data_IF_910188166777
#
_entry.id   IF_910188166777
#
_cell.length_a   1.000
_cell.length_b   1.000
_cell.length_c   1.000
_cell.angle_alpha   90.00
_cell.angle_beta   90.00
_cell.angle_gamma   90.00
#
_symmetry.space_group_name_H-M   'P 1'
#
loop_
_entity.id
_entity.type
_entity.pdbx_description
1 polymer ?
#
# COMPACT_ATOMS: atom_id res chain seq x y z
N UNK A 1 23.21 18.28 4.65
CA UNK A 1 22.20 17.92 3.85
C UNK A 1 20.98 18.07 4.19
N UNK A 2 20.78 17.14 5.54
CA UNK A 2 19.37 16.82 5.93
C UNK A 2 18.67 18.56 6.28
N UNK A 3 19.12 19.66 6.72
CA UNK A 3 18.36 20.66 6.96
C UNK A 3 18.11 21.75 5.60
N UNK A 4 18.78 21.58 4.58
CA UNK A 4 18.30 22.30 3.37
C UNK A 4 17.52 21.46 2.62
N UNK A 5 17.67 19.78 2.63
CA UNK A 5 16.27 19.44 2.29
C UNK A 5 15.32 19.40 2.79
N UNK A 6 15.33 19.67 4.59
CA UNK A 6 13.78 20.15 4.79
C UNK A 6 13.23 21.18 4.55
N UNK A 7 14.32 22.28 4.51
CA UNK A 7 14.01 23.60 3.97
C UNK A 7 13.25 23.63 2.59
N UNK A 8 13.74 22.60 1.92
CA UNK A 8 13.08 22.81 0.46
C UNK A 8 11.35 21.64 0.25
N UNK A 9 11.80 21.00 0.62
CA UNK A 9 10.83 19.64 0.70
C UNK A 9 9.62 19.68 1.97
N UNK A 10 10.01 20.54 3.08
CA UNK A 10 9.22 20.55 4.13
C UNK A 10 9.11 18.96 4.97
N UNK A 11 9.92 18.06 4.28
CA UNK A 11 10.19 17.29 4.90
C UNK A 11 11.46 16.36 4.99
N UNK A 12 11.76 15.24 6.78
CA UNK A 12 13.14 15.05 6.32
C UNK A 12 13.15 14.08 5.47
N UNK A 13 14.60 13.44 4.56
CA UNK A 13 14.57 12.99 4.16
C UNK A 13 14.10 11.24 4.09
N UNK A 14 14.40 10.82 5.53
CA UNK A 14 13.56 9.66 6.38
C UNK A 14 12.41 9.50 6.13
N UNK A 15 11.86 10.67 6.79
CA UNK A 15 9.97 10.56 6.27
C UNK A 15 9.69 10.57 4.97
N UNK A 16 10.40 10.77 3.49
CA UNK A 16 9.88 11.00 2.51
C UNK A 16 10.45 9.29 1.98
N UNK A 17 11.87 8.57 2.37
CA UNK A 17 11.93 7.33 2.35
C UNK A 17 10.82 6.44 2.38
N UNK A 18 10.31 7.01 4.10
CA UNK A 18 8.95 5.65 4.19
C UNK A 18 8.18 6.07 3.66
N UNK A 19 7.51 7.53 3.04
CA UNK A 19 6.58 7.34 1.59
C UNK A 19 6.27 6.61 0.68
N UNK A 20 7.74 7.11 0.11
CA UNK A 20 8.50 6.23 -1.28
C UNK A 20 7.75 4.81 -0.68
N UNK A 21 8.70 4.15 0.18
CA UNK A 21 8.34 2.77 0.17
C UNK A 21 7.02 2.42 0.86
N UNK A 22 6.36 2.93 1.35
CA UNK A 22 4.75 2.64 1.40
C UNK A 22 4.11 2.73 -0.20
N UNK A 23 4.02 4.09 -1.08
CA UNK A 23 3.61 3.93 -2.13
C UNK A 23 4.16 2.56 -2.99
N UNK A 24 5.30 2.17 -3.28
CA UNK A 24 6.02 0.99 -3.65
C UNK A 24 5.27 -0.19 -3.01
N UNK A 25 5.21 -0.24 -1.46
CA UNK A 25 3.86 -0.94 -1.41
C UNK A 25 2.61 -1.21 -2.37
N UNK A 26 2.11 -0.42 -2.25
CA UNK A 26 0.83 -0.15 -2.40
C UNK A 26 0.92 -0.32 -4.53
N UNK A 27 1.95 0.02 -4.87
CA UNK A 27 1.73 -0.50 -6.10
C UNK A 27 1.67 -1.84 -6.61
N UNK A 28 2.74 -2.42 -5.72
CA UNK A 28 3.41 -4.45 -5.84
C UNK A 28 1.74 -4.97 -5.34
N UNK A 29 0.90 -3.92 -5.19
CA UNK A 29 -0.13 -4.83 -4.83
C UNK A 29 -1.47 -5.06 -6.28
N UNK A 30 -0.86 -3.25 -7.32
CA UNK A 30 -2.34 -3.62 -8.34
C UNK A 30 -1.29 -4.06 -9.64
N UNK A 31 -0.05 -5.04 -9.58
CA UNK A 31 0.31 -6.13 -10.26
C UNK A 31 -0.50 -7.05 -10.42
N UNK A 32 -0.46 -7.82 -11.88
CA UNK A 32 -1.30 -9.15 -11.85
C UNK A 32 -0.48 -10.44 -11.46
N UNK A 33 0.39 -10.32 -10.33
CA UNK A 33 0.82 -11.07 -9.26
C UNK A 33 0.72 -10.34 -8.13
N UNK A 34 -0.38 -9.91 -7.47
CA UNK A 34 -0.44 -9.71 -6.17
C UNK A 34 0.62 -10.88 -5.08
N UNK A 35 1.48 -10.17 -4.74
CA UNK A 35 2.69 -10.35 -3.47
C UNK A 35 1.74 -10.31 -2.24
N UNK A 36 1.89 -11.14 -1.38
CA UNK A 36 1.15 -11.45 0.06
C UNK A 36 2.53 -10.98 1.07
N UNK A 37 2.24 -11.19 2.40
CA UNK A 37 2.81 -11.29 3.45
C UNK A 37 4.67 -10.74 4.02
N UNK A 38 4.90 -12.01 4.06
CA UNK A 38 7.23 -11.39 4.22
C UNK A 38 7.75 -11.38 2.87
N UNK A 39 7.13 -11.97 1.34
CA UNK A 39 7.72 -11.58 0.29
C UNK A 39 7.03 -10.51 -0.10
N UNK A 40 5.92 -9.67 0.15
CA UNK A 40 5.43 -8.40 -0.27
C UNK A 40 6.49 -7.36 0.70
N UNK A 41 6.61 -7.60 1.63
CA UNK A 41 7.97 -6.92 2.89
C UNK A 41 8.98 -6.66 2.39
N UNK A 42 9.39 -7.77 1.68
CA UNK A 42 11.11 -7.54 1.02
C UNK A 42 10.77 -6.93 -0.07
N UNK A 43 9.76 -7.76 -1.13
CA UNK A 43 9.63 -6.10 -2.40
C UNK A 43 9.50 -5.11 -2.43
N UNK A 44 8.80 -5.01 -1.35
CA UNK A 44 8.52 -3.65 -1.07
C UNK A 44 9.54 -2.95 -0.23
N UNK A 45 11.19 -3.05 -0.03
CA UNK A 45 12.03 -3.10 0.81
C UNK A 45 11.62 -2.43 2.64
N UNK A 46 11.11 -3.49 2.88
CA UNK A 46 10.89 -3.59 4.07
C UNK A 46 11.97 -4.70 4.59
N UNK A 47 12.66 -4.67 6.20
CA UNK A 47 13.29 -6.01 6.36
C UNK A 47 12.36 -7.26 6.97
N UNK A 48 11.32 -6.88 7.23
CA UNK A 48 10.19 -8.10 7.48
C UNK A 48 9.02 -7.43 7.30
N UNK A 49 8.19 -8.68 7.91
CA UNK A 49 6.65 -8.22 7.79
C UNK A 49 6.35 -7.40 9.12
N UNK A 50 6.92 -8.04 9.89
CA UNK A 50 6.62 -7.08 11.53
C UNK A 50 7.15 -5.42 11.08
N UNK A 51 8.28 -4.92 10.64
CA UNK A 51 8.46 -3.82 10.32
C UNK A 51 7.43 -3.40 9.19
N UNK A 52 6.97 -4.03 8.26
CA UNK A 52 5.88 -3.48 7.15
C UNK A 52 4.54 -2.99 8.09
N UNK A 53 4.32 -4.08 8.78
CA UNK A 53 2.79 -4.31 9.47
C UNK A 53 3.03 -2.63 10.88
N UNK A 54 4.34 -2.62 11.21
CA UNK A 54 4.49 -0.92 11.86
C UNK A 54 4.08 0.23 11.08
N UNK A 55 5.06 0.07 9.61
CA UNK A 55 5.21 1.52 9.22
C UNK A 55 4.00 1.51 8.50
N UNK A 56 3.43 0.78 7.59
CA UNK A 56 2.15 0.96 7.52
C UNK A 56 1.05 1.33 8.05
N UNK A 57 0.72 0.52 9.32
CA UNK A 57 -0.50 1.10 10.29
C UNK A 57 0.10 2.64 10.42
N UNK A 58 1.37 2.97 10.69
CA UNK A 58 2.03 4.60 11.03
C UNK A 58 1.30 5.74 9.85
N UNK A 59 1.18 4.74 8.74
CA UNK A 59 1.40 5.83 7.57
C UNK A 59 -0.16 5.58 6.79
N UNK A 60 -0.96 4.91 6.86
CA UNK A 60 -2.04 4.35 5.90
C UNK A 60 -3.42 4.36 7.29
N UNK A 61 -3.15 4.11 8.49
CA UNK A 61 -4.01 4.07 9.42
C UNK A 61 -4.07 2.13 9.57
N UNK A 62 -4.03 1.80 9.10
CA UNK A 62 -4.84 0.48 8.93
C UNK A 62 -3.41 -1.18 8.42
N UNK A 63 -3.74 -2.48 8.97
CA UNK A 63 -2.74 -2.97 8.53
C UNK A 63 -2.54 -3.41 6.69
N UNK A 64 -1.43 -4.07 6.59
CA UNK A 64 -1.26 -4.09 4.90
C UNK A 64 -2.26 -5.24 4.77
N UNK A 65 -3.01 -6.01 5.63
CA UNK A 65 -3.70 -7.21 5.26
C UNK A 65 -4.93 -6.85 5.08
N UNK A 66 -5.52 -5.57 5.73
CA UNK A 66 -6.84 -5.34 6.13
C UNK A 66 -7.20 -4.13 5.10
N UNK A 67 -6.10 -3.37 4.37
CA UNK A 67 -6.10 -2.74 3.31
C UNK A 67 -6.37 -3.47 1.63
N UNK A 68 -5.63 -4.40 1.81
CA UNK A 68 -5.73 -5.71 0.86
C UNK A 68 -6.95 -6.12 0.72
N UNK A 69 -7.67 -6.90 1.52
CA UNK A 69 -9.01 -7.17 2.11
C UNK A 69 -10.29 -6.23 1.54
N UNK A 70 -10.02 -4.87 2.11
CA UNK A 70 -10.96 -3.92 1.87
C UNK A 70 -10.97 -3.34 -0.30
N UNK A 71 -9.64 -3.01 0.06
CA UNK A 71 -9.04 -3.48 -2.19
C UNK A 71 -10.08 -4.07 -2.49
N UNK A 72 -9.95 -5.64 -2.44
CA UNK A 72 -10.74 -6.72 -2.85
C UNK A 72 -11.86 -6.28 -3.19
N UNK A 73 -12.54 -6.49 -1.84
CA UNK A 73 -13.96 -5.93 -2.14
C UNK A 73 -14.37 -5.00 -2.66
N UNK A 74 -13.78 -3.66 -2.86
CA UNK A 74 -14.27 -2.56 -3.50
C UNK A 74 -14.06 -3.08 -5.24
N UNK A 75 -13.22 -4.02 -5.44
CA UNK A 75 -13.03 -4.36 -7.01
C UNK A 75 -14.30 -5.44 -7.19
N UNK A 76 -14.78 -6.28 -6.27
CA UNK A 76 -15.96 -6.98 -6.47
C UNK A 76 -17.15 -6.40 -6.55
N UNK A 77 -17.87 -5.35 -5.77
CA UNK A 77 -18.91 -4.67 -5.09
C UNK A 77 -20.02 -3.94 -6.61
N UNK A 78 -19.16 -4.12 -7.66
CA UNK A 78 -20.08 -3.81 -8.87
C UNK A 78 -20.07 -4.37 -9.89
N UNK A 79 -20.39 -5.49 -9.76
CA UNK A 79 -21.69 -6.51 -10.73
C UNK A 79 -22.68 -6.27 -10.21
N UNK A 80 -23.24 -5.40 -11.29
CA UNK A 80 -25.09 -5.40 -10.78
C UNK A 80 -25.13 -5.85 -12.74
N UNK A 81 -25.48 -6.96 -12.99
CA UNK A 81 -26.14 -8.07 -14.25
C UNK A 81 -27.63 -7.21 -15.09
N UNK A 82 -27.64 -6.07 -15.31
CA UNK A 82 -28.66 -5.91 -16.13
C UNK A 82 -29.29 -6.59 -16.98
N UNK A 83 -29.59 -7.80 -17.17
CA UNK A 83 -30.05 -8.07 -18.20
C UNK A 83 -30.54 -9.55 -17.78
N UNK A 84 -31.45 -9.20 -17.16
CA UNK A 84 -32.68 -10.07 -16.85
C UNK A 84 -33.99 -9.68 -16.74
N UNK A 85 -34.23 -9.09 -17.86
CA UNK A 85 -35.59 -8.42 -18.44
C UNK A 85 -35.98 -9.46 -19.98
N UNK A 86 -36.40 -10.26 -19.76
CA UNK A 86 -37.80 -10.35 -20.79
C UNK A 86 -36.63 -11.32 -22.26
N UNK A 87 -37.12 -12.35 -21.65
CA UNK A 87 -37.83 -13.42 -23.12
C UNK A 87 -38.68 -14.71 -22.18
#
# INVERSE_FOLDING_TARGET
>A
VERRFQAAVGLSPKVLCRIERLQHALALLQGPRAVEGAEWALAAGYYDQAHQVREFRALAGLTPGAYARERAQAEVGFVQSPDAAGA
#
